data_IF_806867606259
#
_entry.id   IF_806867606259
#
_cell.length_a   1.000
_cell.length_b   1.000
_cell.length_c   1.000
_cell.angle_alpha   90.00
_cell.angle_beta   90.00
_cell.angle_gamma   90.00
#
_symmetry.space_group_name_H-M   'P 1'
#
loop_
_entity.id
_entity.type
_entity.pdbx_description
1 polymer ?
#
# COMPACT_ATOMS: atom_id res chain seq x y z
N UNK A 1 -9.43 7.99 -20.54
CA UNK A 1 -8.27 9.73 -20.45
C UNK A 1 -7.33 9.31 -20.85
N UNK A 2 -6.53 9.13 -21.53
CA UNK A 2 -4.86 9.09 -21.09
C UNK A 2 -4.48 10.84 -21.18
N UNK A 3 -4.31 10.84 -19.77
CA UNK A 3 -3.80 12.28 -19.64
C UNK A 3 -2.18 12.54 -20.16
N UNK A 4 -1.81 13.34 -21.96
CA UNK A 4 -0.88 13.76 -21.78
C UNK A 4 0.03 14.28 -20.86
N UNK A 5 1.30 13.42 -20.99
CA UNK A 5 2.13 14.12 -19.62
C UNK A 5 3.23 15.25 -20.19
N UNK A 6 2.51 16.16 -20.63
CA UNK A 6 3.04 17.80 -20.85
C UNK A 6 3.15 18.69 -19.11
N UNK A 7 4.33 18.70 -18.92
CA UNK A 7 4.64 19.69 -18.18
C UNK A 7 4.31 20.15 -16.76
N UNK A 8 3.67 18.94 -16.42
CA UNK A 8 3.40 19.03 -14.78
C UNK A 8 4.23 19.27 -13.56
N UNK A 9 3.65 20.20 -12.49
CA UNK A 9 4.41 20.72 -11.38
C UNK A 9 4.86 19.68 -10.66
N UNK A 10 5.91 19.09 -10.28
CA UNK A 10 6.03 18.16 -10.00
C UNK A 10 6.12 18.13 -8.29
N UNK A 11 5.86 16.51 -6.91
CA UNK A 11 5.38 16.89 -5.85
C UNK A 11 4.71 17.77 -5.16
N UNK A 12 3.71 18.05 -5.86
CA UNK A 12 2.32 18.61 -5.73
C UNK A 12 1.44 17.82 -6.40
N UNK A 13 0.02 17.87 -4.97
CA UNK A 13 -1.53 17.68 -5.29
C UNK A 13 -2.42 18.41 -6.45
N UNK A 14 -2.73 17.90 -7.06
CA UNK A 14 -2.99 18.97 -8.42
C UNK A 14 -4.60 18.17 -8.23
N UNK A 15 -5.52 19.56 -8.11
CA UNK A 15 -7.31 18.57 -8.05
C UNK A 15 -7.53 19.08 -9.86
N UNK A 16 -7.40 17.81 -10.65
CA UNK A 16 -8.25 17.84 -12.09
C UNK A 16 -9.72 17.82 -11.60
N UNK A 17 -10.37 18.90 -12.05
CA UNK A 17 -11.87 18.24 -12.27
C UNK A 17 -11.84 17.72 -13.73
N UNK A 18 -12.68 16.64 -13.79
CA UNK A 18 -13.35 15.86 -14.74
C UNK A 18 -14.71 16.04 -15.31
N UNK A 19 -14.81 16.87 -16.41
CA UNK A 19 -16.34 17.04 -16.12
C UNK A 19 -16.93 16.16 -16.65
N UNK A 20 -17.61 15.12 -16.96
CA UNK A 20 -18.32 14.33 -17.89
C UNK A 20 -19.32 14.13 -17.85
N UNK A 21 -20.12 13.71 -19.05
CA UNK A 21 -21.68 13.62 -19.23
C UNK A 21 -22.71 13.03 -18.10
N UNK A 22 -22.05 12.75 -16.98
CA UNK A 22 -22.51 12.27 -15.45
C UNK A 22 -22.65 13.35 -14.57
N UNK A 23 -21.52 14.12 -15.08
CA UNK A 23 -21.26 15.73 -13.94
C UNK A 23 -19.84 15.80 -14.11
N UNK A 24 -19.45 16.81 -12.98
CA UNK A 24 -18.08 17.20 -12.52
C UNK A 24 -17.48 16.39 -11.40
N UNK A 25 -16.47 15.32 -11.64
CA UNK A 25 -15.56 14.73 -10.21
C UNK A 25 -14.93 15.43 -9.92
N UNK A 26 -14.34 16.14 -8.64
CA UNK A 26 -12.89 16.28 -8.68
C UNK A 26 -12.53 15.23 -8.02
N UNK A 27 -11.45 14.97 -8.83
CA UNK A 27 -10.19 14.20 -8.61
C UNK A 27 -8.71 14.46 -8.26
N UNK A 28 -8.49 14.04 -6.89
CA UNK A 28 -7.08 14.59 -6.56
C UNK A 28 -5.51 13.75 -7.51
N UNK A 29 -4.64 14.54 -8.05
CA UNK A 29 -3.73 13.44 -8.33
C UNK A 29 -2.56 13.88 -7.37
N UNK A 30 -1.71 12.77 -7.38
CA UNK A 30 -0.52 12.66 -6.52
C UNK A 30 0.79 12.68 -8.05
N UNK A 31 1.99 13.23 -8.44
CA UNK A 31 2.76 13.15 -9.36
C UNK A 31 4.25 13.22 -8.08
N UNK A 32 4.56 11.92 -8.11
CA UNK A 32 5.92 12.35 -7.69
C UNK A 32 6.91 12.75 -8.73
N UNK A 33 8.02 13.10 -7.76
CA UNK A 33 9.06 14.07 -8.61
C UNK A 33 10.47 13.05 -8.82
N UNK A 34 10.81 13.08 -10.26
CA UNK A 34 11.83 12.52 -10.72
C UNK A 34 11.87 10.92 -11.57
N UNK A 35 10.29 10.28 -11.24
CA UNK A 35 10.37 9.00 -12.40
C UNK A 35 10.58 9.53 -13.76
N UNK A 36 11.29 8.27 -14.21
CA UNK A 36 11.79 8.44 -15.64
C UNK A 36 10.86 7.80 -16.45
N UNK A 37 9.82 7.97 -17.06
CA UNK A 37 9.06 7.53 -17.93
C UNK A 37 9.64 5.76 -18.24
N UNK A 38 8.66 4.56 -17.64
CA UNK A 38 9.13 3.49 -18.18
C UNK A 38 9.05 3.40 -19.93
N UNK A 39 10.00 3.30 -20.45
CA UNK A 39 10.02 2.55 -22.01
C UNK A 39 10.32 1.09 -21.64
N UNK A 40 10.01 0.23 -22.36
CA UNK A 40 10.00 -1.31 -22.52
C UNK A 40 11.22 -1.31 -23.22
N UNK A 41 12.80 -1.29 -22.66
CA UNK A 41 13.97 -1.66 -22.78
C UNK A 41 14.38 -3.16 -22.33
N UNK A 42 15.18 -3.71 -23.17
CA UNK A 42 16.40 -5.01 -23.24
C UNK A 42 16.25 -4.21 -20.84
N UNK A 43 16.45 -5.49 -20.54
CA UNK A 43 16.84 -5.44 -19.12
C UNK A 43 15.72 -4.76 -18.19
N UNK A 44 14.48 -4.21 -18.29
CA UNK A 44 13.33 -3.38 -17.78
C UNK A 44 13.07 -4.37 -16.76
N UNK A 45 13.10 -3.76 -15.60
CA UNK A 45 12.24 -4.68 -14.24
C UNK A 45 11.04 -4.10 -14.00
N UNK A 46 10.19 -5.00 -13.51
CA UNK A 46 8.79 -5.58 -13.73
C UNK A 46 8.57 -6.10 -12.36
N UNK A 47 7.08 -6.10 -11.79
CA UNK A 47 6.71 -6.14 -10.87
C UNK A 47 5.20 -6.66 -11.05
N UNK A 48 4.66 -8.63 -10.43
CA UNK A 48 3.92 -8.81 -10.98
C UNK A 48 3.04 -8.52 -9.70
N UNK A 49 1.55 -8.47 -9.97
CA UNK A 49 0.80 -8.29 -8.78
C UNK A 49 -0.51 -9.09 -9.36
N UNK A 50 -1.42 -10.01 -7.78
CA UNK A 50 -2.71 -10.21 -8.85
C UNK A 50 -3.86 -9.51 -9.15
N UNK A 51 -3.81 -8.39 -8.53
CA UNK A 51 -5.09 -7.37 -8.55
C UNK A 51 -4.88 -6.31 -8.22
N UNK A 52 -3.50 -5.56 -8.64
CA UNK A 52 -2.81 -4.47 -7.87
C UNK A 52 -4.39 -3.36 -8.16
N UNK A 53 -4.68 -2.76 -9.43
CA UNK A 53 -5.56 -1.84 -9.91
C UNK A 53 -6.13 -1.67 -10.99
N UNK A 54 -7.42 -2.69 -10.16
CA UNK A 54 -8.35 -2.62 -11.33
C UNK A 54 -8.92 -3.33 -12.65
N UNK A 55 -7.63 -4.24 -13.15
CA UNK A 55 -8.09 -4.84 -14.50
C UNK A 55 -6.96 -5.78 -14.27
N UNK A 56 -7.64 -7.37 -14.86
CA UNK A 56 -6.43 -8.19 -15.33
C UNK A 56 -6.78 -9.89 -14.55
N UNK A 57 -7.14 -10.50 -15.23
CA UNK A 57 -7.74 -12.30 -14.86
C UNK A 57 -7.09 -12.98 -15.42
N UNK A 58 -5.88 -12.42 -16.50
CA UNK A 58 -5.89 -13.81 -17.38
C UNK A 58 -4.02 -14.12 -17.05
N UNK A 59 -3.17 -13.94 -16.41
CA UNK A 59 -2.01 -14.71 -15.79
C UNK A 59 -2.51 -15.91 -14.83
N UNK A 60 -4.09 -16.41 -15.09
CA UNK A 60 -4.58 -17.16 -14.22
C UNK A 60 -4.81 -18.44 -15.32
N UNK A 61 -3.64 -18.90 -16.44
CA UNK A 61 -3.51 -20.09 -16.84
C UNK A 61 -2.38 -21.14 -17.24
N UNK A 62 -1.33 -20.35 -16.78
CA UNK A 62 0.40 -20.50 -17.12
C UNK A 62 1.27 -20.70 -15.76
N UNK A 63 2.08 -21.68 -15.87
CA UNK A 63 3.76 -21.48 -15.09
C UNK A 63 4.02 -20.80 -14.66
N UNK A 64 3.60 -19.47 -14.62
CA UNK A 64 3.51 -18.19 -13.70
C UNK A 64 3.13 -18.21 -12.32
N UNK A 65 2.13 -19.30 -12.19
CA UNK A 65 1.17 -19.42 -11.20
C UNK A 65 1.89 -20.40 -9.86
N UNK A 66 2.43 -21.09 -10.30
CA UNK A 66 3.15 -22.24 -9.61
C UNK A 66 4.48 -21.68 -8.84
N UNK A 67 4.87 -20.72 -9.65
CA UNK A 67 5.98 -20.23 -8.97
C UNK A 67 5.52 -18.68 -7.82
N UNK A 68 4.44 -18.28 -8.62
CA UNK A 68 3.33 -17.44 -7.45
C UNK A 68 3.13 -17.85 -5.79
N UNK A 69 2.76 -19.48 -6.22
CA UNK A 69 2.00 -20.36 -4.92
C UNK A 69 3.67 -20.00 -4.42
N UNK A 70 5.07 -19.88 -4.71
CA UNK A 70 6.52 -20.33 -4.22
C UNK A 70 6.84 -18.90 -3.89
N UNK A 71 6.47 -17.94 -4.14
CA UNK A 71 6.48 -16.73 -3.69
C UNK A 71 7.82 -15.52 -4.57
N UNK A 72 8.11 -16.10 -5.73
CA UNK A 72 8.96 -15.90 -6.46
C UNK A 72 9.21 -14.84 -7.46
N UNK A 73 7.63 -14.78 -7.55
CA UNK A 73 7.52 -13.64 -9.10
C UNK A 73 7.16 -12.13 -8.88
N UNK A 74 7.99 -11.53 -7.57
CA UNK A 74 7.64 -10.31 -6.93
C UNK A 74 8.79 -9.28 -7.58
N UNK A 75 9.90 -9.98 -8.34
CA UNK A 75 10.55 -9.28 -9.10
C UNK A 75 10.97 -10.19 -10.77
N UNK A 76 10.25 -9.73 -11.44
CA UNK A 76 11.14 -10.71 -12.70
C UNK A 76 12.25 -9.46 -13.17
N UNK A 77 13.41 -10.08 -12.83
CA UNK A 77 15.00 -9.43 -12.57
C UNK A 77 15.01 -8.69 -13.90
N UNK A 78 15.03 -9.79 -14.88
CA UNK A 78 15.72 -8.83 -16.47
C UNK A 78 14.78 -9.64 -17.59
N UNK A 79 14.53 -8.80 -18.67
CA UNK A 79 13.69 -8.90 -19.27
C UNK A 79 14.61 -9.38 -20.71
N UNK A 80 15.08 -10.08 -21.63
CA UNK A 80 16.18 -10.64 -22.21
C UNK A 80 15.34 -10.81 -24.07
N UNK A 81 15.26 -10.20 -24.74
CA UNK A 81 14.46 -10.50 -26.28
C UNK A 81 14.94 -12.23 -26.40
N UNK A 82 14.32 -12.59 -27.22
CA UNK A 82 14.58 -13.49 -27.91
C UNK A 82 14.96 -13.40 -29.09
N UNK A 83 16.25 -13.67 -30.11
CA UNK A 83 16.83 -13.19 -31.04
C UNK A 83 15.88 -13.03 -32.21
N UNK A 84 14.88 -13.26 -32.17
CA UNK A 84 14.01 -12.79 -33.29
C UNK A 84 12.69 -11.27 -32.48
N UNK A 85 13.40 -11.38 -31.67
CA UNK A 85 11.73 -10.09 -30.24
C UNK A 85 10.64 -10.68 -30.74
N UNK A 86 10.84 -11.66 -30.90
CA UNK A 86 8.96 -12.23 -30.79
C UNK A 86 8.46 -12.03 -29.50
N UNK A 87 9.24 -12.87 -28.36
CA UNK A 87 8.94 -12.85 -27.08
C UNK A 87 9.96 -12.53 -26.41
N UNK A 88 9.56 -11.52 -25.02
CA UNK A 88 10.44 -11.98 -23.57
C UNK A 88 10.89 -12.65 -23.28
N UNK A 89 12.28 -12.80 -22.65
CA UNK A 89 12.37 -13.91 -21.43
C UNK A 89 11.91 -13.56 -20.12
N UNK A 90 11.40 -13.59 -19.22
CA UNK A 90 11.10 -13.11 -17.85
C UNK A 90 11.73 -14.15 -16.55
N UNK A 91 13.25 -13.75 -16.42
CA UNK A 91 13.41 -14.68 -15.18
C UNK A 91 13.39 -14.41 -13.91
N UNK A 92 12.37 -14.87 -13.33
CA UNK A 92 12.03 -15.18 -11.55
C UNK A 92 13.24 -14.83 -10.46
N UNK A 93 12.91 -14.58 -9.66
CA UNK A 93 14.05 -14.81 -8.46
C UNK A 93 14.20 -16.53 -8.23
N UNK A 94 14.59 -16.91 -9.02
CA UNK A 94 14.98 -18.71 -8.72
C UNK A 94 15.12 -18.99 -9.74
N UNK A 95 15.71 -18.00 -11.13
CA UNK A 95 16.15 -18.41 -11.86
C UNK A 95 15.31 -19.04 -13.26
N UNK A 96 13.85 -19.17 -12.74
CA UNK A 96 12.91 -19.65 -14.04
C UNK A 96 12.56 -19.04 -14.50
N UNK A 97 12.69 -18.88 -16.06
CA UNK A 97 12.78 -18.45 -17.41
C UNK A 97 11.26 -18.91 -17.89
N UNK A 98 10.92 -17.78 -18.21
CA UNK A 98 9.30 -18.25 -18.82
C UNK A 98 9.29 -16.55 -20.58
N UNK A 99 9.00 -17.68 -21.21
CA UNK A 99 8.58 -16.46 -22.59
C UNK A 99 7.30 -16.12 -22.54
N UNK A 100 7.34 -14.83 -22.43
CA UNK A 100 5.86 -14.29 -23.33
C UNK A 100 6.28 -13.45 -23.97
N UNK A 101 5.27 -13.65 -25.21
CA UNK A 101 4.99 -12.66 -26.66
C UNK A 101 5.29 -11.79 -26.12
N UNK A 102 5.71 -10.26 -26.98
CA UNK A 102 5.65 -9.18 -26.67
C UNK A 102 4.93 -8.48 -27.04
N UNK A 103 4.15 -8.55 -27.97
CA UNK A 103 2.72 -8.31 -27.82
C UNK A 103 1.67 -8.28 -26.83
N UNK A 104 2.12 -9.20 -25.56
CA UNK A 104 0.96 -9.49 -24.72
C UNK A 104 1.64 -8.53 -23.52
N UNK A 105 3.19 -8.44 -23.06
CA UNK A 105 3.27 -7.50 -22.47
C UNK A 105 2.89 -6.26 -21.84
N UNK A 106 2.67 -5.85 -22.86
CA UNK A 106 2.54 -4.03 -22.61
C UNK A 106 1.14 -4.19 -22.33
N UNK A 107 -0.04 -5.44 -22.85
CA UNK A 107 -1.64 -5.22 -22.40
C UNK A 107 -1.36 -6.15 -21.64
N UNK A 108 -0.83 -6.95 -20.96
CA UNK A 108 -1.27 -7.70 -19.64
C UNK A 108 -0.67 -6.45 -18.24
N UNK A 109 -2.23 -6.49 -17.58
CA UNK A 109 -2.40 -5.50 -16.53
C UNK A 109 -1.51 -5.93 -15.56
N UNK A 110 -1.29 -7.57 -15.12
CA UNK A 110 -0.49 -7.83 -13.86
C UNK A 110 1.26 -7.80 -13.71
N UNK A 111 1.73 -7.46 -15.27
CA UNK A 111 2.91 -6.95 -15.11
C UNK A 111 3.34 -5.40 -15.41
N UNK A 112 3.77 -5.18 -14.54
CA UNK A 112 4.02 -3.43 -14.34
C UNK A 112 5.34 -2.86 -14.01
N UNK A 113 5.43 -2.14 -14.91
CA UNK A 113 7.34 -1.60 -14.85
C UNK A 113 7.56 -1.01 -14.06
N UNK A 114 9.17 -1.52 -13.46
CA UNK A 114 9.39 -0.65 -12.13
C UNK A 114 10.71 0.82 -12.91
N UNK A 115 9.89 1.64 -12.31
CA UNK A 115 10.44 2.78 -12.85
C UNK A 115 11.72 3.29 -11.95
N UNK A 116 12.76 3.51 -12.39
CA UNK A 116 14.22 4.27 -11.34
C UNK A 116 13.79 5.32 -11.19
N UNK A 117 13.44 5.46 -9.36
CA UNK A 117 13.57 6.46 -8.51
C UNK A 117 14.41 6.93 -7.62
N UNK A 118 14.96 7.77 -7.33
CA UNK A 118 16.44 7.67 -6.59
C UNK A 118 15.75 7.96 -4.96
N UNK A 119 14.54 7.98 -4.84
CA UNK A 119 14.08 8.04 -3.41
C UNK A 119 13.35 6.77 -3.14
N UNK A 120 12.78 5.87 -4.09
CA UNK A 120 12.68 4.36 -3.90
C UNK A 120 14.04 3.92 -3.64
N UNK A 121 14.64 4.25 -4.34
CA UNK A 121 16.25 3.55 -3.95
C UNK A 121 16.41 4.15 -2.66
N UNK A 122 16.51 5.08 -2.00
CA UNK A 122 16.92 5.60 -1.09
C UNK A 122 16.33 4.88 0.32
N UNK A 123 14.67 4.41 0.06
CA UNK A 123 14.10 3.83 0.67
C UNK A 123 14.35 2.39 1.22
N UNK A 124 14.25 1.91 -0.09
CA UNK A 124 14.92 0.50 -0.81
C UNK A 124 15.96 0.04 0.21
N UNK A 125 17.59 1.07 0.09
CA UNK A 125 18.57 0.84 0.92
C UNK A 125 18.30 1.49 2.69
N UNK A 126 17.70 2.03 3.03
CA UNK A 126 17.28 2.56 4.57
C UNK A 126 16.59 1.12 5.07
N UNK A 127 15.22 0.61 4.04
CA UNK A 127 14.31 -0.58 4.70
C UNK A 127 14.40 -1.98 4.71
N UNK A 128 15.29 -2.22 3.66
CA UNK A 128 15.54 -3.74 3.26
C UNK A 128 15.81 -4.56 4.08
N UNK A 129 15.10 -5.48 4.30
CA UNK A 129 15.17 -6.70 5.20
C UNK A 129 14.99 -6.23 6.50
N UNK A 130 14.74 -5.23 7.26
CA UNK A 130 14.68 -4.99 8.56
C UNK A 130 13.13 -4.69 8.83
N UNK A 131 12.95 -4.79 10.13
CA UNK A 131 11.55 -4.70 10.80
C UNK A 131 11.26 -3.19 10.99
N UNK A 132 9.93 -3.24 10.65
CA UNK A 132 9.32 -1.35 10.45
C UNK A 132 7.98 -2.16 11.03
N UNK A 133 7.35 -1.31 11.71
CA UNK A 133 6.17 -0.59 12.88
C UNK A 133 5.03 -0.13 11.93
N UNK A 134 3.79 -0.48 11.86
CA UNK A 134 3.22 0.34 11.41
C UNK A 134 2.38 1.15 12.32
N UNK A 135 1.98 2.86 12.04
CA UNK A 135 1.28 3.31 13.17
C UNK A 135 0.14 3.18 13.02
N UNK A 136 -1.03 3.10 13.71
CA UNK A 136 -2.26 2.61 13.68
C UNK A 136 -2.76 0.93 13.34
N UNK A 137 -1.44 0.58 12.78
CA UNK A 137 -1.79 -0.95 12.02
C UNK A 137 -1.66 -0.80 10.68
N UNK A 138 -1.60 -1.74 10.00
CA UNK A 138 -1.67 -1.35 8.48
C UNK A 138 -2.50 -2.97 7.58
N UNK A 139 -2.99 -2.34 6.78
CA UNK A 139 -3.81 -3.45 5.56
C UNK A 139 -3.07 -3.73 4.56
N UNK A 140 -2.99 -4.68 4.24
CA UNK A 140 -1.84 -4.98 3.55
C UNK A 140 -2.43 -6.29 2.15
N UNK A 141 -2.37 -6.07 1.28
CA UNK A 141 -2.89 -7.24 0.36
C UNK A 141 -1.95 -8.59 0.49
N UNK A 142 -2.47 -9.60 0.36
CA UNK A 142 -1.77 -10.87 -0.49
C UNK A 142 -1.35 -10.73 -1.58
N UNK A 143 -0.56 -10.66 -1.66
CA UNK A 143 0.47 -11.14 -3.00
C UNK A 143 -0.09 -12.15 -3.94
N UNK A 144 -0.91 -13.29 -3.38
CA UNK A 144 -1.47 -14.47 -3.66
C UNK A 144 -3.05 -14.28 -3.47
N UNK A 145 -3.52 -14.10 -4.14
CA UNK A 145 -4.86 -14.74 -4.16
C UNK A 145 -5.84 -14.86 -5.28
N UNK A 146 -6.37 -16.17 -5.23
CA UNK A 146 -6.70 -16.73 -6.70
C UNK A 146 -8.57 -15.57 -6.91
N UNK A 147 -8.61 -15.30 -5.58
CA UNK A 147 -10.31 -14.49 -5.94
C UNK A 147 -9.84 -12.86 -5.63
N UNK A 148 -8.80 -12.68 -5.84
CA UNK A 148 -8.70 -11.26 -6.13
C UNK A 148 -8.85 -9.93 -4.99
N UNK A 149 -8.75 -10.34 -3.80
CA UNK A 149 -9.52 -9.20 -2.49
C UNK A 149 -9.02 -9.43 -1.32
N UNK A 150 -8.23 -10.74 -0.93
CA UNK A 150 -7.65 -10.87 0.76
C UNK A 150 -6.85 -10.09 0.98
N UNK A 151 -7.51 -8.58 1.62
CA UNK A 151 -6.62 -8.26 2.82
C UNK A 151 -6.44 -8.54 3.92
N UNK A 152 -5.30 -8.20 4.65
CA UNK A 152 -5.19 -8.76 6.24
C UNK A 152 -4.83 -7.44 6.54
N UNK A 153 -5.45 -7.25 8.08
CA UNK A 153 -4.87 -5.92 9.05
C UNK A 153 -4.28 -6.27 10.21
N UNK A 154 -2.79 -5.38 9.77
CA UNK A 154 -1.74 -6.02 11.20
C UNK A 154 -1.67 -4.85 12.25
N UNK A 155 -1.36 -5.55 13.38
CA UNK A 155 -1.50 -4.94 14.59
C UNK A 155 -0.47 -3.45 14.39
N UNK A 156 -0.29 -2.56 15.09
CA UNK A 156 0.56 -1.66 14.95
C UNK A 156 1.89 -2.48 16.27
N UNK A 157 1.48 -3.36 16.95
CA UNK A 157 2.35 -4.28 17.82
C UNK A 157 3.42 -5.18 16.78
N UNK A 158 2.89 -5.86 15.85
CA UNK A 158 3.61 -6.58 15.37
C UNK A 158 4.45 -6.06 13.95
N UNK A 159 5.82 -6.18 14.42
CA UNK A 159 6.59 -5.77 13.15
C UNK A 159 6.37 -6.71 11.81
N UNK A 160 6.68 -5.80 10.83
CA UNK A 160 6.76 -6.08 9.86
C UNK A 160 7.90 -6.57 8.93
N UNK A 161 8.56 -7.28 8.41
CA UNK A 161 10.21 -7.74 7.79
C UNK A 161 9.77 -6.90 6.35
N UNK A 162 10.06 -5.74 6.15
CA UNK A 162 9.99 -5.41 4.54
C UNK A 162 11.17 -5.73 3.84
N UNK A 163 10.84 -6.25 2.66
CA UNK A 163 11.58 -6.93 1.72
C UNK A 163 12.21 -6.31 0.31
N UNK A 164 11.07 -5.18 0.03
CA UNK A 164 11.20 -4.77 -1.30
C UNK A 164 10.46 -3.45 -1.18
N UNK A 165 11.28 -2.19 -1.65
CA UNK A 165 10.17 -0.78 -2.05
C UNK A 165 10.25 -0.54 -3.58
N UNK A 166 9.99 -0.79 -4.41
CA UNK A 166 10.13 -0.12 -5.98
C UNK A 166 8.80 0.78 -6.55
N UNK A 167 9.15 1.84 -7.42
CA UNK A 167 8.41 2.56 -8.30
C UNK A 167 7.92 2.19 -9.23
N UNK A 168 6.27 1.48 -9.20
CA UNK A 168 5.59 1.48 -10.94
C UNK A 168 5.17 2.19 -11.41
N UNK A 169 5.66 1.54 -12.54
CA UNK A 169 5.16 2.64 -13.86
C UNK A 169 3.70 2.58 -14.06
N UNK A 170 2.45 2.93 -13.26
CA UNK A 170 0.83 2.43 -13.31
C UNK A 170 0.33 3.98 -12.35
N UNK A 171 -1.03 4.17 -12.63
CA UNK A 171 -2.14 4.90 -12.00
C UNK A 171 -2.07 4.00 -11.26
N UNK A 172 -2.24 4.50 -9.82
CA UNK A 172 -2.83 3.84 -8.67
C UNK A 172 -4.07 5.03 -7.92
N UNK A 173 -5.47 4.41 -7.76
CA UNK A 173 -6.16 4.68 -7.02
C UNK A 173 -6.12 4.22 -5.52
N UNK A 174 -5.79 5.75 -4.68
CA UNK A 174 -5.44 5.58 -3.35
C UNK A 174 -6.24 5.92 -2.40
N UNK A 175 -6.07 5.16 -1.40
CA UNK A 175 -7.40 6.37 -0.05
C UNK A 175 -6.28 6.55 0.88
N UNK A 176 -6.64 8.02 1.63
CA UNK A 176 -6.01 8.19 2.54
C UNK A 176 -6.39 7.94 3.83
N UNK A 177 -6.10 7.46 5.29
CA UNK A 177 -6.44 7.02 5.78
C UNK A 177 -5.47 5.39 6.46
N UNK A 178 -6.33 4.67 7.25
CA UNK A 178 -6.24 3.48 7.31
C UNK A 178 -6.17 2.56 5.77
N UNK A 179 -5.22 1.82 5.82
CA UNK A 179 -4.69 1.77 4.48
C UNK A 179 -6.34 0.62 4.19
N UNK A 180 -7.01 0.55 2.81
CA UNK A 180 -7.97 -0.09 2.91
C UNK A 180 -9.61 0.47 3.59
N UNK A 181 -9.99 1.13 4.44
CA UNK A 181 -11.12 1.75 4.75
C UNK A 181 -11.15 2.51 3.54
N UNK A 182 -12.74 2.26 3.48
CA UNK A 182 -13.35 3.29 2.18
C UNK A 182 -13.40 4.78 2.70
N UNK A 183 -12.45 5.28 3.15
CA UNK A 183 -12.10 6.91 3.47
C UNK A 183 -13.02 7.94 1.94
N UNK A 184 -13.36 8.40 2.09
CA UNK A 184 -13.71 9.67 1.45
C UNK A 184 -12.78 10.06 0.45
N UNK A 185 -11.56 10.15 1.00
CA UNK A 185 -10.62 10.93 0.18
C UNK A 185 -10.01 9.64 -0.26
N UNK A 186 -10.48 9.54 -1.82
CA UNK A 186 -9.50 9.30 -2.97
C UNK A 186 -8.97 9.98 -3.45
N UNK A 187 -7.73 9.56 -3.86
CA UNK A 187 -6.50 10.22 -4.91
C UNK A 187 -5.83 9.63 -6.32
N UNK A 188 -5.73 9.77 -7.13
CA UNK A 188 -4.82 8.87 -7.93
C UNK A 188 -3.13 9.17 -7.25
N UNK A 189 -2.82 7.88 -7.19
CA UNK A 189 -1.02 8.72 -7.19
C UNK A 189 -0.81 7.76 -8.47
N UNK A 190 -0.30 9.06 -9.35
CA UNK A 190 1.02 8.45 -10.69
C UNK A 190 1.85 7.61 -10.34
N UNK A 191 2.09 6.60 -10.69
CA UNK A 191 4.00 5.87 -10.32
C UNK A 191 3.82 5.49 -9.18
N UNK A 192 2.99 4.91 -8.25
CA UNK A 192 3.45 4.84 -7.02
C UNK A 192 4.73 3.61 -6.40
N UNK A 193 5.18 3.89 -5.04
CA UNK A 193 5.71 2.95 -4.29
C UNK A 193 5.06 1.85 -4.28
N UNK A 194 5.62 0.19 -4.64
CA UNK A 194 4.49 -0.22 -3.78
C UNK A 194 5.88 -1.21 -2.73
N UNK A 195 5.42 -1.88 -1.27
CA UNK A 195 5.75 -2.22 -0.33
C UNK A 195 5.82 -3.81 -0.56
N UNK A 196 6.63 -4.45 -0.57
CA UNK A 196 6.96 -6.23 0.20
C UNK A 196 7.29 -6.41 1.10
N UNK A 197 5.74 -7.42 2.39
CA UNK A 197 6.91 -8.05 3.43
C UNK A 197 6.82 -9.06 3.39
N UNK A 198 8.03 -9.68 4.37
CA UNK A 198 7.66 -11.42 4.61
C UNK A 198 7.17 -11.01 5.62
N UNK A 199 5.92 -12.39 5.60
CA UNK A 199 5.41 -13.30 6.54
C UNK A 199 5.86 -13.49 7.76
N UNK A 200 6.73 -13.35 8.44
CA UNK A 200 7.71 -14.28 9.86
C UNK A 200 6.76 -14.80 10.80
N UNK A 201 5.47 -14.33 10.93
CA UNK A 201 4.20 -14.98 11.75
C UNK A 201 3.07 -15.27 10.98
N UNK A 202 2.39 -15.97 10.92
CA UNK A 202 0.74 -15.71 10.63
C UNK A 202 0.42 -14.58 11.82
N UNK A 203 -0.25 -13.08 10.63
CA UNK A 203 -0.70 -12.12 11.34
C UNK A 203 -1.69 -12.44 12.47
N UNK A 204 -1.59 -11.64 12.90
CA UNK A 204 -3.38 -11.62 14.34
C UNK A 204 -3.70 -11.15 13.04
N UNK A 205 -5.02 -11.71 12.43
CA UNK A 205 -5.84 -11.38 11.56
C UNK A 205 -6.95 -11.00 11.81
N UNK A 206 -7.46 -9.59 11.93
CA UNK A 206 -8.46 -9.05 12.48
C UNK A 206 -9.64 -8.83 11.54
N UNK A 207 -9.47 -8.74 10.05
CA UNK A 207 -10.68 -9.17 8.85
C UNK A 207 -10.19 -9.64 7.54
N UNK A 208 -10.82 -10.26 7.26
CA UNK A 208 -10.74 -10.48 5.99
C UNK A 208 -11.89 -9.72 5.36
N UNK A 209 -11.69 -8.56 4.04
CA UNK A 209 -12.89 -8.69 3.56
C UNK A 209 -12.63 -8.92 2.02
N UNK A 210 -13.40 -9.58 1.28
CA UNK A 210 -13.44 -10.47 -0.22
C UNK A 210 -14.70 -9.07 -0.49
N UNK A 211 -14.06 -9.30 -2.18
CA UNK A 211 -14.71 -8.12 -2.79
C UNK A 211 -16.34 -8.51 -3.17
N UNK A 212 -17.16 -8.57 -3.27
CA UNK A 212 -18.11 -8.95 -3.97
C UNK A 212 -18.29 -9.72 -4.88
N UNK A 213 -16.92 -9.61 -6.17
CA UNK A 213 -17.57 -10.62 -7.31
C UNK A 213 -16.94 -12.17 -7.17
N UNK A 214 -16.51 -12.44 -5.88
CA UNK A 214 -16.32 -14.18 -5.31
C UNK A 214 -16.86 -14.13 -4.24
N UNK A 215 -18.06 -14.81 -4.27
CA UNK A 215 -18.56 -15.53 -2.41
C UNK A 215 -17.45 -16.22 -2.01
N UNK A 216 -17.56 -15.46 -1.23
CA UNK A 216 -16.46 -15.80 0.13
C UNK A 216 -16.33 -17.37 0.37
N UNK A 217 -15.57 -18.48 -0.61
CA UNK A 217 -15.36 -20.10 0.28
C UNK A 217 -15.24 -19.74 1.52
N UNK A 218 -15.76 -20.39 2.96
CA UNK A 218 -15.80 -20.31 3.53
C UNK A 218 -14.68 -19.77 4.42
N UNK A 219 -14.43 -20.29 6.02
CA UNK A 219 -13.16 -20.19 6.80
C UNK A 219 -11.92 -20.93 6.29
N UNK A 220 -12.31 -22.07 5.40
CA UNK A 220 -11.30 -23.02 4.55
C UNK A 220 -10.49 -21.64 3.72
N UNK A 221 -11.22 -20.36 2.91
CA UNK A 221 -10.56 -20.00 2.35
C UNK A 221 -9.73 -18.84 2.75
N UNK A 222 -10.25 -18.65 3.99
CA UNK A 222 -9.24 -17.68 4.90
C UNK A 222 -7.95 -17.99 5.89
N UNK A 223 -8.09 -19.18 5.62
CA UNK A 223 -7.09 -20.26 6.34
C UNK A 223 -5.94 -21.04 5.41
N UNK A 224 -6.70 -21.43 3.99
CA UNK A 224 -5.92 -21.31 2.68
C UNK A 224 -5.09 -20.26 2.17
N UNK A 225 -5.88 -18.89 2.12
CA UNK A 225 -4.86 -17.93 2.16
C UNK A 225 -4.04 -17.33 2.67
N UNK A 226 -4.14 -17.49 3.97
CA UNK A 226 -3.14 -17.28 5.01
C UNK A 226 -1.63 -18.21 4.58
N UNK A 227 -2.01 -19.32 4.52
CA UNK A 227 -1.06 -20.68 3.87
C UNK A 227 -0.57 -20.54 3.13
N UNK A 228 -1.10 -20.20 1.75
CA UNK A 228 -0.17 -19.44 0.05
C UNK A 228 0.12 -17.93 0.61
N UNK A 229 -0.18 -17.06 1.48
CA UNK A 229 0.51 -16.06 1.14
C UNK A 229 1.51 -15.91 2.01
N UNK A 230 2.77 -15.90 1.14
CA UNK A 230 4.02 -16.63 1.48
C UNK A 230 4.20 -14.40 1.91
N UNK A 231 3.55 -13.51 1.12
CA UNK A 231 4.28 -12.28 1.39
C UNK A 231 2.94 -11.44 1.46
N UNK A 232 3.10 -10.31 1.58
CA UNK A 232 2.48 -8.69 1.95
C UNK A 232 2.59 -7.99 1.41
N UNK A 233 1.51 -6.99 0.12
CA UNK A 233 2.37 -5.60 -0.13
C UNK A 233 0.89 -5.02 0.63
N UNK A 234 2.17 -3.17 0.38
CA UNK A 234 1.11 -2.10 0.40
C UNK A 234 1.79 -0.97 -0.44
N UNK A 235 0.65 -0.27 -1.07
CA UNK A 235 0.71 0.68 -2.13
C UNK A 235 0.87 2.07 -1.36
N UNK A 236 2.03 2.79 -1.73
CA UNK A 236 2.25 4.31 -1.57
C UNK A 236 2.27 4.98 -2.09
N UNK A 237 1.74 6.30 -1.99
CA UNK A 237 1.74 7.18 -3.39
C UNK A 237 3.79 7.34 -3.49
N UNK A 238 3.79 7.65 -2.41
CA UNK A 238 5.48 8.29 -2.10
C UNK A 238 6.33 8.30 -0.29
N UNK A 239 7.38 8.71 -0.57
CA UNK A 239 8.37 8.68 0.66
C UNK A 239 7.37 9.24 1.85
N UNK A 240 6.67 10.29 1.59
CA UNK A 240 6.07 11.12 2.62
C UNK A 240 5.14 10.41 3.19
N UNK A 241 3.67 9.57 2.15
CA UNK A 241 2.65 8.21 2.71
C UNK A 241 3.28 7.07 3.38
N UNK A 242 4.87 6.49 2.84
CA UNK A 242 5.57 5.85 3.44
C UNK A 242 5.99 6.28 4.57
N UNK A 243 6.46 6.98 5.09
CA UNK A 243 7.25 7.60 6.53
C UNK A 243 6.10 8.04 7.64
N UNK A 244 4.89 8.17 7.18
CA UNK A 244 3.98 8.45 7.86
C UNK A 244 3.81 7.18 8.24
N UNK A 245 3.18 6.36 7.28
CA UNK A 245 2.41 4.84 7.66
C UNK A 245 3.58 3.82 8.74
N UNK A 246 4.58 3.79 8.42
CA UNK A 246 5.85 2.84 8.81
C UNK A 246 7.13 3.59 9.70
N UNK A 247 7.50 3.63 10.61
CA UNK A 247 8.69 3.50 11.75
C UNK A 247 9.35 2.05 11.79
N UNK A 248 10.74 3.03 11.41
CA UNK A 248 11.98 1.63 11.83
C UNK A 248 12.23 1.23 13.37
N UNK A 249 11.29 1.57 14.44
CA UNK A 249 11.36 1.23 15.65
C UNK A 249 9.63 1.29 16.17
N UNK A 250 9.34 0.19 17.41
CA UNK A 250 8.44 0.41 18.10
C UNK A 250 7.95 2.03 18.29
N UNK A 251 6.76 1.93 18.92
CA UNK A 251 6.24 3.41 19.99
C UNK A 251 6.72 2.84 21.37
N UNK A 252 7.16 1.66 21.91
CA UNK A 252 7.73 1.92 23.32
C UNK A 252 9.36 2.19 23.01
N UNK A 253 10.20 2.05 21.98
CA UNK A 253 11.67 1.83 21.79
C UNK A 253 11.95 3.51 21.46
N UNK A 254 11.08 4.20 20.37
CA UNK A 254 11.22 5.20 20.32
C UNK A 254 10.53 6.44 21.23
N UNK A 255 9.81 5.91 22.50
CA UNK A 255 9.43 7.29 22.80
C UNK A 255 9.37 6.39 24.26
N UNK A 256 10.74 6.10 24.74
CA UNK A 256 11.31 5.52 26.47
C UNK A 256 10.16 6.11 27.57
N UNK A 257 10.24 7.53 27.23
CA UNK A 257 9.56 8.49 28.09
C UNK A 257 8.00 8.17 28.18
N UNK A 258 6.95 7.15 27.61
CA UNK A 258 5.77 6.94 27.67
C UNK A 258 5.25 5.71 28.52
N UNK A 259 4.42 5.94 29.33
CA UNK A 259 4.08 5.13 30.42
C UNK A 259 3.76 3.71 29.68
N UNK A 260 4.05 2.64 30.66
CA UNK A 260 3.28 1.59 29.95
C UNK A 260 1.56 1.44 29.86
N UNK A 261 1.29 2.34 30.82
CA UNK A 261 -0.61 2.66 30.74
C UNK A 261 -0.61 2.99 29.47
N UNK A 262 0.47 4.22 28.74
CA UNK A 262 0.39 4.50 27.64
C UNK A 262 -0.01 4.04 26.30
N UNK A 263 1.30 3.28 26.57
CA UNK A 263 1.62 1.88 25.54
C UNK A 263 0.34 0.95 25.52
N UNK A 264 -0.27 0.26 26.54
CA UNK A 264 -0.89 -0.07 25.85
C UNK A 264 -2.13 0.00 25.36
N UNK A 265 -2.77 1.77 26.03
CA UNK A 265 -3.74 1.71 25.75
C UNK A 265 -3.65 2.10 23.49
N UNK A 266 -1.96 2.81 23.61
CA UNK A 266 -1.59 2.73 22.21
C UNK A 266 -2.27 1.70 21.50
N UNK A 267 -1.67 0.49 21.70
CA UNK A 267 -1.61 -1.12 21.32
C UNK A 267 -2.83 -1.42 21.67
N UNK A 268 -4.18 -0.63 22.03
CA UNK A 268 -5.67 -1.48 22.05
C UNK A 268 -6.31 -0.64 21.00
N UNK A 269 -5.96 0.49 20.24
CA UNK A 269 -6.11 1.63 19.42
C UNK A 269 -6.93 2.76 19.96
N UNK A 270 -6.83 2.19 21.70
CA UNK A 270 -7.71 3.49 21.93
C UNK A 270 -7.06 5.04 22.34
N UNK A 271 -7.93 5.90 22.25
CA UNK A 271 -7.53 7.33 22.55
C UNK A 271 -8.17 8.10 23.69
N UNK A 272 -7.17 8.64 24.31
CA UNK A 272 -7.46 9.48 25.82
C UNK A 272 -7.15 10.59 25.79
N UNK A 273 -7.58 11.54 26.37
CA UNK A 273 -7.62 12.97 27.22
C UNK A 273 -6.35 12.91 27.20
N UNK A 274 -5.09 14.19 26.79
CA UNK A 274 -3.74 14.72 26.72
C UNK A 274 -3.03 13.71 25.65
N UNK A 275 -3.70 12.67 25.46
CA UNK A 275 -2.56 12.20 24.62
C UNK A 275 -1.49 13.26 23.44
N UNK A 276 -0.43 13.13 22.83
CA UNK A 276 0.20 14.11 21.34
C UNK A 276 -0.81 13.18 20.33
N UNK A 277 -0.42 14.50 19.09
CA UNK A 277 -0.19 13.66 17.73
C UNK A 277 0.08 12.42 17.50
N UNK A 278 1.14 12.37 17.85
CA UNK A 278 2.13 11.06 17.85
C UNK A 278 1.45 9.75 18.31
N UNK A 279 1.03 9.99 19.72
CA UNK A 279 0.35 8.85 20.33
C UNK A 279 -0.86 8.41 19.60
N UNK A 280 -1.20 9.57 19.14
CA UNK A 280 -2.56 9.49 18.36
C UNK A 280 -2.47 8.53 17.49
N UNK A 281 -1.26 9.42 15.98
CA UNK A 281 -0.85 8.12 15.54
C UNK A 281 -0.30 6.89 15.82
N UNK A 282 0.33 6.57 16.29
CA UNK A 282 0.42 5.37 16.92
C UNK A 282 -0.55 4.18 17.22
N UNK A 283 -1.91 4.77 17.59
CA UNK A 283 -2.98 3.97 18.15
C UNK A 283 -4.20 3.80 16.63
N UNK A 284 -3.85 4.96 16.05
CA UNK A 284 -4.76 4.86 14.99
C UNK A 284 -4.25 5.09 13.48
N UNK A 285 -3.48 5.48 13.90
CA UNK A 285 -2.55 5.77 12.36
C UNK A 285 -2.62 7.20 12.19
N UNK A 286 -2.25 8.17 10.81
CA UNK A 286 -2.40 9.32 10.58
C UNK A 286 -3.96 9.47 9.77
N UNK A 287 -4.76 10.56 10.10
CA UNK A 287 -5.50 10.83 9.63
C UNK A 287 -5.73 10.75 7.79
N UNK A 288 -6.82 10.81 7.28
CA UNK A 288 -7.10 10.26 6.34
C UNK A 288 -7.26 11.58 5.65
N UNK A 289 -5.95 12.72 5.49
CA UNK A 289 -5.96 14.22 5.22
C UNK A 289 -3.89 13.98 4.46
N UNK A 290 -4.13 15.04 3.18
CA UNK A 290 -3.26 15.45 2.38
C UNK A 290 -2.21 15.89 3.17
N UNK A 291 -0.35 15.47 3.42
CA UNK A 291 0.23 16.07 3.81
C UNK A 291 1.59 14.76 4.86
N UNK A 292 2.68 15.69 5.03
CA UNK A 292 3.42 14.85 5.75
C UNK A 292 3.07 14.92 7.44
N UNK A 293 4.29 14.18 8.38
CA UNK A 293 4.05 13.96 9.43
C UNK A 293 4.12 15.29 10.21
N UNK A 294 4.82 16.35 9.63
CA UNK A 294 5.19 17.66 10.36
C UNK A 294 4.01 18.74 9.92
N UNK A 295 3.14 18.47 9.09
CA UNK A 295 1.72 19.18 8.02
C UNK A 295 0.58 18.70 9.38
N UNK A 296 0.52 17.26 9.21
CA UNK A 296 -0.26 16.92 9.91
C UNK A 296 -0.43 17.20 11.13
N UNK A 297 0.62 16.58 11.81
CA UNK A 297 0.31 17.46 13.50
C UNK A 297 0.33 18.86 14.04
N UNK A 298 0.42 19.78 12.66
CA UNK A 298 0.00 20.96 12.72
C UNK A 298 -1.39 21.43 13.31
N UNK A 299 -2.39 20.58 12.26
CA UNK A 299 -4.14 20.36 12.63
C UNK A 299 -4.46 20.12 14.19
N UNK A 300 -5.22 20.66 14.31
CA UNK A 300 -6.07 21.17 15.65
C UNK A 300 -7.48 19.97 15.57
N UNK A 301 -7.47 19.17 14.21
CA UNK A 301 -8.57 18.36 13.86
C UNK A 301 -8.02 17.28 13.33
N UNK A 302 -8.25 15.76 13.62
CA UNK A 302 -8.07 14.85 12.52
C UNK A 302 -9.37 14.01 12.59
N UNK A 303 -9.69 13.82 11.06
CA UNK A 303 -10.80 12.83 11.02
C UNK A 303 -10.73 11.82 10.58
N UNK A 304 -11.38 10.87 11.11
CA UNK A 304 -11.11 9.48 10.49
C UNK A 304 -12.19 8.91 9.88
N UNK A 305 -12.82 8.89 9.18
CA UNK A 305 -13.94 8.30 8.37
C UNK A 305 -14.21 6.36 8.95
N UNK A 306 -13.15 5.90 8.95
CA UNK A 306 -13.00 4.29 9.78
C UNK A 306 -12.21 4.49 10.42
N UNK A 307 -11.97 5.13 11.50
CA UNK A 307 -11.13 4.23 12.69
C UNK A 307 -11.01 2.81 13.29
N UNK A 308 -9.75 2.14 13.16
CA UNK A 308 -9.87 0.77 13.42
C UNK A 308 -10.68 0.41 15.08
N UNK A 309 -11.68 -0.33 15.45
CA UNK A 309 -12.59 -0.66 15.93
C UNK A 309 -13.68 0.27 16.25
N UNK A 310 -14.31 1.62 15.77
CA UNK A 310 -14.49 2.76 16.71
C UNK A 310 -15.58 3.41 15.54
N UNK A 311 -15.57 2.81 13.94
CA UNK A 311 -16.06 3.74 12.73
C UNK A 311 -15.67 5.09 12.61
N UNK A 312 -16.71 6.29 12.70
CA UNK A 312 -16.29 7.28 11.95
C UNK A 312 -16.17 8.16 13.89
N UNK A 313 -14.72 8.79 13.42
CA UNK A 313 -14.00 9.53 14.59
C UNK A 313 -13.86 10.52 14.66
N UNK A 314 -13.98 11.71 14.99
CA UNK A 314 -12.97 12.68 15.30
C UNK A 314 -12.17 13.12 16.63
N UNK A 315 -10.68 13.60 16.72
CA UNK A 315 -9.86 14.01 17.62
C UNK A 315 -10.00 15.11 17.72
N UNK A 316 -10.51 16.19 18.50
CA UNK A 316 -9.60 17.25 18.63
C UNK A 316 -8.33 17.78 19.67
N UNK A 317 -7.43 18.59 19.01
CA UNK A 317 -6.25 18.66 19.53
C UNK A 317 -6.19 20.13 20.32
N UNK A 318 -5.63 20.51 21.05
CA UNK A 318 -5.25 21.86 21.87
C UNK A 318 -3.97 21.92 22.31
N UNK A 319 -3.10 22.53 21.96
CA UNK A 319 -1.65 22.76 22.33
C UNK A 319 -1.17 21.64 21.86
N UNK A 320 -1.32 20.99 21.04
CA UNK A 320 -0.36 19.42 20.57
C UNK A 320 -0.98 18.17 21.59
N UNK A 321 -2.20 18.34 22.48
CA UNK A 321 -2.97 16.99 23.35
C UNK A 321 -3.96 17.44 22.79
N UNK A 322 -4.94 15.96 22.88
CA UNK A 322 -5.72 15.91 23.06
C UNK A 322 -6.94 16.31 24.07
N UNK A 323 -7.89 16.93 23.50
CA UNK A 323 -8.86 17.46 24.54
C UNK A 323 -10.21 17.15 24.05
N UNK A 324 -10.63 16.40 23.08
CA UNK A 324 -11.86 15.52 22.96
C UNK A 324 -11.79 14.66 21.93
N UNK A 325 -12.52 13.27 22.08
CA UNK A 325 -12.95 12.53 20.73
C UNK A 325 -14.32 11.97 20.62
N UNK A 326 -14.85 12.51 19.40
CA UNK A 326 -16.17 12.21 18.98
C UNK A 326 -16.21 11.37 18.43
N UNK A 327 -17.05 10.02 18.94
CA UNK A 327 -16.71 8.85 18.33
C UNK A 327 -18.70 8.94 17.62
N UNK A 328 -18.98 8.53 16.46
CA UNK A 328 -19.31 8.31 16.01
C UNK A 328 -20.01 7.24 15.73
N UNK A 329 -20.65 7.00 16.35
CA UNK A 329 -20.99 4.72 16.82
C UNK A 329 -21.00 4.55 15.32
N UNK A 330 -20.96 3.08 14.93
CA UNK A 330 -21.68 2.38 13.73
C UNK A 330 -22.96 1.87 14.40
N UNK A 331 -24.23 2.24 13.48
CA UNK A 331 -24.96 0.89 13.70
C UNK A 331 -25.29 0.07 13.31
N UNK A 332 -24.95 -0.93 14.60
CA UNK A 332 -24.42 -1.80 14.71
C UNK A 332 -25.15 -2.85 13.56
#
# INVERSE_FOLDING_TARGET
>A
MTLERGDLPRGMFQVVTTVSSLGSTNRQFYIPTNATPASANVGQRFIALPDALGVGTDLQHTAVWDDAQNGSLFAAQHFTWLADRSSLVITNLHGATYSIPVAQVLTQADLIPIVEDENATALQNAYSGKLVWPRGGARLRCGYDPYGSAFYEVSPRLPLRLRTIVRAYRNAELTLGFDGAFGDATYVAIDPLIITFELTRTPDIWGSGYSDRHPAPGLSAHIWAIEKCRFLYSVKADVWDFMRSYSSASAASQHPDWSAATIRLINAGKISHGMTHDMVAWSLGYPAALGDRKELNRLSVWRYPHAPGFGEATVYFKNGKVISVNIDSIVR
#
